data_IF_764884570271
#
_entry.id   IF_764884570271
#
_cell.length_a   1.000
_cell.length_b   1.000
_cell.length_c   1.000
_cell.angle_alpha   90.00
_cell.angle_beta   90.00
_cell.angle_gamma   90.00
#
_symmetry.space_group_name_H-M   'P 1'
#
loop_
_entity.id
_entity.type
_entity.pdbx_description
1 polymer ?
#
# COMPACT_ATOMS: atom_id res chain seq x y z
N UNK A 1 8.51 -20.60 -11.24
CA UNK A 1 7.66 -20.18 -12.83
C UNK A 1 7.41 -19.00 -13.44
N UNK A 2 6.35 -18.70 -12.59
CA UNK A 2 5.34 -17.17 -12.41
C UNK A 2 6.48 -16.30 -11.90
N UNK A 3 6.63 -16.69 -10.41
CA UNK A 3 7.35 -15.80 -9.35
C UNK A 3 8.84 -15.41 -10.33
N UNK A 4 9.82 -16.95 -10.77
CA UNK A 4 10.89 -16.10 -11.37
C UNK A 4 10.89 -14.98 -12.25
N UNK A 5 9.92 -15.18 -13.23
CA UNK A 5 9.88 -14.23 -14.32
C UNK A 5 9.66 -12.77 -13.97
N UNK A 6 8.50 -12.91 -12.93
CA UNK A 6 8.51 -11.49 -12.16
C UNK A 6 9.69 -10.90 -11.33
N UNK A 7 10.43 -11.64 -10.61
CA UNK A 7 11.71 -11.96 -10.14
C UNK A 7 12.91 -11.31 -10.75
N UNK A 8 13.12 -11.84 -12.17
CA UNK A 8 13.81 -11.26 -13.19
C UNK A 8 13.17 -9.76 -13.95
N UNK A 9 12.28 -9.70 -14.00
CA UNK A 9 11.81 -8.48 -14.82
C UNK A 9 12.10 -7.00 -13.19
N UNK A 10 12.08 -7.49 -11.96
CA UNK A 10 12.46 -6.34 -11.26
C UNK A 10 13.97 -6.46 -10.66
N UNK A 11 14.28 -7.06 -11.57
CA UNK A 11 16.35 -7.08 -11.32
C UNK A 11 17.25 -6.59 -12.17
N UNK A 12 16.28 -6.02 -13.45
CA UNK A 12 16.44 -4.69 -14.23
C UNK A 12 16.94 -3.29 -13.42
N UNK A 13 17.72 -2.87 -13.19
CA UNK A 13 17.35 -1.32 -13.19
C UNK A 13 15.69 -1.17 -13.54
N UNK A 14 15.22 -0.97 -12.26
CA UNK A 14 13.72 -0.32 -12.50
C UNK A 14 12.86 0.20 -11.37
N UNK A 15 12.92 1.94 -11.60
CA UNK A 15 12.07 2.56 -11.44
C UNK A 15 11.41 2.32 -10.63
N UNK A 16 10.38 2.53 -9.30
CA UNK A 16 9.10 1.84 -8.79
C UNK A 16 8.10 2.35 -9.74
N UNK A 17 7.88 3.24 -10.35
CA UNK A 17 6.97 3.50 -11.25
C UNK A 17 6.77 2.53 -12.36
N UNK A 18 7.81 1.94 -12.91
CA UNK A 18 8.26 0.82 -13.60
C UNK A 18 7.74 -0.49 -13.19
N UNK A 19 7.88 -1.12 -11.85
CA UNK A 19 7.50 -1.68 -11.00
C UNK A 19 6.35 -1.91 -11.08
N UNK A 20 5.26 -0.59 -10.61
CA UNK A 20 3.75 -0.22 -10.82
C UNK A 20 3.29 -0.97 -11.89
N UNK A 21 3.92 -0.39 -12.90
CA UNK A 21 2.72 -0.56 -14.74
C UNK A 21 3.48 -2.08 -14.91
N UNK A 22 4.59 -2.31 -14.72
CA UNK A 22 4.71 -4.18 -14.15
C UNK A 22 3.61 -5.06 -14.24
N UNK A 23 3.54 -4.67 -12.87
CA UNK A 23 2.32 -5.15 -11.51
C UNK A 23 1.26 -4.97 -12.45
N UNK A 24 0.85 -3.72 -12.31
CA UNK A 24 -0.91 -3.28 -13.17
C UNK A 24 -0.72 -4.36 -14.70
N UNK A 25 0.11 -3.92 -15.47
CA UNK A 25 0.38 -5.41 -16.59
C UNK A 25 0.08 -6.56 -16.25
N UNK A 26 0.49 -7.18 -15.22
CA UNK A 26 0.32 -8.84 -15.08
C UNK A 26 -0.82 -8.77 -14.41
N UNK A 27 -1.43 -8.31 -13.64
CA UNK A 27 -2.89 -7.97 -12.94
C UNK A 27 -4.25 -7.45 -13.31
N UNK A 28 -3.93 -6.55 -14.14
CA UNK A 28 -4.95 -5.96 -14.71
C UNK A 28 -6.44 -6.53 -15.04
N UNK A 29 -6.59 -7.95 -15.48
CA UNK A 29 -6.97 -8.82 -15.84
C UNK A 29 -7.90 -9.25 -14.82
N UNK A 30 -7.42 -9.23 -13.71
CA UNK A 30 -7.47 -9.54 -12.29
C UNK A 30 -7.86 -8.94 -11.33
N UNK A 31 -7.41 -7.96 -11.57
CA UNK A 31 -7.69 -6.94 -10.56
C UNK A 31 -9.26 -6.27 -10.68
N UNK A 32 -10.23 -7.29 -10.09
CA UNK A 32 -11.77 -7.38 -9.58
C UNK A 32 -12.04 -6.15 -8.99
N UNK A 33 -11.56 -4.69 -9.11
CA UNK A 33 -11.63 -3.82 -8.18
C UNK A 33 -11.62 -3.53 -6.76
N UNK A 34 -11.31 -4.45 -6.17
CA UNK A 34 -11.73 -4.24 -4.41
C UNK A 34 -9.91 -3.89 -3.97
N UNK A 35 -9.69 -3.14 -3.02
CA UNK A 35 -8.52 -2.43 -2.47
C UNK A 35 -7.59 -3.94 -2.15
N UNK A 36 -8.20 -4.77 -1.61
CA UNK A 36 -7.96 -5.74 -0.37
C UNK A 36 -7.12 -6.78 -1.67
N UNK A 37 -7.47 -7.03 -2.85
CA UNK A 37 -7.10 -7.42 -3.26
C UNK A 37 -5.37 -7.28 -4.33
N UNK A 38 -5.16 -5.38 -4.32
CA UNK A 38 -4.50 -5.24 -4.68
C UNK A 38 -3.19 -5.48 -3.64
N UNK A 39 -3.92 -5.11 -2.60
CA UNK A 39 -2.47 -5.31 -1.04
C UNK A 39 -1.98 -6.81 -1.02
N UNK A 40 -3.23 -7.84 -1.14
CA UNK A 40 -2.74 -9.17 -1.02
C UNK A 40 -1.25 -9.34 -2.31
N UNK A 41 -1.45 -8.90 -3.53
CA UNK A 41 -0.90 -9.07 -4.58
C UNK A 41 0.60 -8.52 -4.26
N UNK A 42 0.79 -6.92 -3.78
CA UNK A 42 2.11 -6.17 -3.43
C UNK A 42 2.67 -7.12 -2.41
N UNK A 43 2.24 -7.94 -1.25
CA UNK A 43 2.46 -8.63 -0.26
C UNK A 43 3.27 -9.27 -0.79
N UNK A 44 2.62 -10.44 -1.47
CA UNK A 44 2.98 -11.85 -2.01
C UNK A 44 3.85 -11.61 -3.15
N UNK A 45 4.19 -10.17 -3.91
CA UNK A 45 5.48 -10.02 -4.56
C UNK A 45 6.45 -9.55 -3.74
N UNK A 46 6.22 -9.06 -2.71
CA UNK A 46 7.47 -8.16 -1.88
C UNK A 46 8.05 -9.71 -0.54
N UNK A 47 6.86 -10.59 -0.18
CA UNK A 47 7.57 -11.32 0.75
C UNK A 47 8.48 -12.68 -0.17
N UNK A 48 8.52 -12.27 -1.66
CA UNK A 48 9.61 -13.16 -2.31
C UNK A 48 10.98 -12.69 -2.35
N UNK A 49 11.12 -11.14 -1.76
CA UNK A 49 12.67 -10.29 -1.78
C UNK A 49 13.41 -10.88 -0.09
N UNK A 50 14.20 -10.68 -0.94
CA UNK A 50 15.23 -11.00 0.42
C UNK A 50 15.64 -9.51 1.07
N UNK A 51 15.64 -9.61 2.11
CA UNK A 51 16.29 -7.82 2.67
C UNK A 51 16.79 -6.92 2.06
N UNK A 52 18.60 -7.51 1.45
CA UNK A 52 19.21 -7.01 0.80
C UNK A 52 18.68 -6.23 -0.66
N UNK A 53 17.71 -7.36 -1.38
CA UNK A 53 17.22 -7.09 -2.61
C UNK A 53 15.97 -5.61 -2.20
N UNK A 54 15.58 -5.46 -0.79
CA UNK A 54 14.53 -4.46 -0.42
C UNK A 54 15.47 -3.57 -0.40
N UNK A 55 16.85 -3.66 0.46
CA UNK A 55 17.70 -2.38 0.51
C UNK A 55 18.32 -2.07 -0.91
N UNK A 56 18.09 -2.64 -1.43
CA UNK A 56 18.47 -2.09 -2.60
C UNK A 56 17.55 -0.92 -3.46
N UNK A 57 16.21 -1.84 -3.50
CA UNK A 57 14.83 -1.18 -3.90
C UNK A 57 15.00 0.12 -3.65
N UNK A 58 15.46 0.55 -2.36
CA UNK A 58 15.52 1.73 -1.27
C UNK A 58 16.18 2.27 -1.49
N UNK A 59 17.62 1.93 -1.73
CA UNK A 59 18.98 2.71 -2.11
C UNK A 59 18.36 3.47 -3.76
N UNK A 60 17.77 2.54 -4.41
CA UNK A 60 17.61 3.12 -5.87
C UNK A 60 16.44 4.11 -6.24
N UNK A 61 15.99 4.38 -5.32
CA UNK A 61 14.70 5.34 -5.00
C UNK A 61 14.97 7.04 -5.04
N UNK A 62 14.72 7.84 -5.78
CA UNK A 62 15.23 9.20 -5.55
C UNK A 62 14.48 9.90 -4.27
N UNK A 63 15.06 10.60 -3.84
CA UNK A 63 15.13 11.79 -3.06
C UNK A 63 13.53 11.57 -2.46
N UNK A 64 12.84 12.06 -3.56
CA UNK A 64 11.58 12.67 -3.03
C UNK A 64 10.71 11.55 -3.18
N UNK A 65 10.97 10.48 -3.83
CA UNK A 65 10.16 9.14 -3.42
C UNK A 65 10.45 8.54 -2.02
N UNK A 66 12.18 8.87 -1.71
CA UNK A 66 12.15 8.20 0.09
C UNK A 66 11.55 9.66 0.60
N UNK A 67 11.08 10.46 0.17
CA UNK A 67 10.56 11.41 0.98
C UNK A 67 9.32 11.17 1.58
N UNK A 68 8.50 11.14 0.45
CA UNK A 68 6.86 10.31 0.06
C UNK A 68 6.98 9.31 1.13
N UNK A 69 7.76 8.09 0.80
CA UNK A 69 7.10 6.61 1.40
C UNK A 69 7.64 6.86 3.17
N UNK A 70 8.32 7.97 3.27
CA UNK A 70 8.34 7.98 4.70
C UNK A 70 6.80 8.86 5.40
N UNK A 71 6.56 9.74 4.41
CA UNK A 71 5.16 10.40 4.90
C UNK A 71 4.34 9.77 4.64
N UNK A 72 4.02 8.98 3.79
CA UNK A 72 2.81 7.63 3.60
C UNK A 72 2.88 6.75 4.88
N UNK A 73 4.06 6.26 5.40
CA UNK A 73 4.03 5.77 6.84
C UNK A 73 4.22 6.34 7.66
N UNK A 74 4.60 7.35 8.11
CA UNK A 74 3.67 8.11 9.03
C UNK A 74 3.00 8.24 9.27
N UNK A 75 2.02 9.01 8.16
CA UNK A 75 0.52 9.09 8.14
C UNK A 75 -0.16 7.84 8.05
N UNK A 76 0.06 6.71 7.87
CA UNK A 76 -0.71 5.37 8.40
C UNK A 76 -0.68 5.26 9.46
N UNK A 77 0.40 5.25 10.37
CA UNK A 77 0.92 4.96 11.44
C UNK A 77 0.10 6.11 12.66
N UNK A 78 0.25 7.10 12.25
CA UNK A 78 -0.91 8.31 12.90
C UNK A 78 -2.23 8.07 12.88
N UNK A 79 -2.40 7.59 11.43
CA UNK A 79 -4.62 7.76 11.16
C UNK A 79 -4.54 6.35 12.38
N UNK A 80 -3.51 5.05 12.36
CA UNK A 80 -4.09 4.21 13.19
C UNK A 80 -4.27 4.42 14.63
N UNK A 81 -2.92 5.39 15.00
CA UNK A 81 -2.63 5.75 16.08
C UNK A 81 -4.20 6.86 17.05
N UNK A 82 -5.03 8.03 15.83
CA UNK A 82 -5.62 8.65 16.32
C UNK A 82 -7.53 7.63 16.36
N UNK A 83 -7.38 6.30 15.60
CA UNK A 83 -8.55 5.42 15.78
C UNK A 83 -8.24 5.04 17.20
N UNK A 84 -7.08 4.59 17.47
CA UNK A 84 -7.11 3.94 18.74
C UNK A 84 -7.17 4.76 19.86
N UNK A 85 -6.99 5.89 19.63
CA UNK A 85 -7.22 7.02 20.76
C UNK A 85 -8.33 7.40 20.58
N UNK A 86 -9.39 7.14 19.86
CA UNK A 86 -10.98 7.66 19.78
C UNK A 86 -10.74 9.08 19.15
N UNK A 87 -9.59 9.32 18.43
CA UNK A 87 -9.38 10.56 18.22
C UNK A 87 -10.13 10.82 16.42
N UNK A 88 -10.47 11.85 16.22
CA UNK A 88 -11.04 11.75 15.06
C UNK A 88 -12.02 10.53 14.55
N UNK A 89 -12.98 9.87 15.11
CA UNK A 89 -14.19 10.21 15.50
C UNK A 89 -15.10 11.08 14.71
N UNK A 90 -15.55 11.40 13.49
CA UNK A 90 -16.37 12.36 13.05
C UNK A 90 -17.60 11.02 13.51
N UNK A 91 -17.98 11.62 15.03
CA UNK A 91 -19.77 11.44 15.18
C UNK A 91 -20.42 11.48 13.92
N UNK A 92 -20.68 10.40 13.19
CA UNK A 92 -22.31 10.99 12.32
C UNK A 92 -22.86 11.07 12.66
N UNK A 93 -23.25 12.69 12.91
CA UNK A 93 -24.61 12.96 13.36
C UNK A 93 -25.59 11.74 13.28
N UNK A 94 -25.73 10.75 14.04
CA UNK A 94 -26.81 9.81 14.06
C UNK A 94 -27.13 10.42 15.49
N UNK A 95 -27.38 11.34 15.96
CA UNK A 95 -28.31 11.65 16.95
C UNK A 95 -29.54 11.10 16.78
N UNK A 96 -29.99 10.02 16.60
CA UNK A 96 -31.15 9.43 16.87
C UNK A 96 -31.69 10.74 18.05
N UNK A 97 -32.23 11.52 17.56
CA UNK A 97 -33.67 12.79 18.79
C UNK A 97 -34.51 11.39 18.71
N UNK A 98 -33.96 10.58 20.08
CA UNK A 98 -35.33 9.58 20.32
C UNK A 98 -36.25 10.54 21.55
N UNK A 99 -36.11 11.84 21.38
CA UNK A 99 -36.47 12.42 22.46
C UNK A 99 -38.21 12.92 21.64
N UNK A 100 -39.19 11.98 21.03
CA UNK A 100 -40.84 12.18 20.86
C UNK A 100 -41.02 10.57 20.82
N UNK A 101 -41.44 10.38 21.89
CA UNK A 101 -42.59 9.87 22.57
C UNK A 101 -42.62 9.35 23.43
N UNK A 102 -43.26 10.08 24.98
CA UNK A 102 -44.01 10.08 25.65
C UNK A 102 -45.04 11.30 26.47
#
# INVERSE_FOLDING_TARGET
MFIDKLLLCIKKEVSILKMVDDVFELYKDHLTGDEEDVLVIIYGILDGFKSHELDKLYQDLKAEEKFEMIALYLYEKLRLKMFQEGIGHISNGDDQDNRLLH
#
